data_IF_307729809796
#
_entry.id   IF_307729809796
#
_cell.length_a   1.000
_cell.length_b   1.000
_cell.length_c   1.000
_cell.angle_alpha   90.00
_cell.angle_beta   90.00
_cell.angle_gamma   90.00
#
_symmetry.space_group_name_H-M   'P 1'
#
loop_
_entity.id
_entity.type
_entity.pdbx_description
1 polymer ?
#
# COMPACT_ATOMS: atom_id res chain seq x y z
N UNK A 1 1.26 4.16 -43.35
CA UNK A 1 2.36 3.42 -42.59
C UNK A 1 0.67 3.23 -41.09
N UNK A 2 0.58 2.26 -40.86
CA UNK A 2 -0.47 1.90 -40.15
C UNK A 2 -0.04 2.41 -38.56
N UNK A 3 -0.54 3.25 -37.72
CA UNK A 3 -0.55 3.75 -36.56
C UNK A 3 0.22 3.13 -35.71
N UNK A 4 1.08 3.21 -34.80
CA UNK A 4 1.43 2.56 -33.29
C UNK A 4 -0.09 2.42 -32.77
N UNK A 5 -0.03 1.16 -32.07
CA UNK A 5 -1.01 0.74 -30.87
C UNK A 5 -0.95 1.36 -29.53
N UNK A 6 -2.20 2.24 -29.26
CA UNK A 6 -2.24 3.02 -28.07
C UNK A 6 -2.65 2.42 -26.67
N UNK A 7 -1.82 1.90 -25.93
CA UNK A 7 -2.34 1.69 -24.47
C UNK A 7 -2.90 2.53 -23.74
N UNK A 8 -4.33 2.04 -23.37
CA UNK A 8 -5.06 2.74 -22.81
C UNK A 8 -5.31 2.21 -21.24
N UNK A 9 -5.21 0.37 -20.93
CA UNK A 9 -5.72 0.41 -19.44
C UNK A 9 -3.93 0.62 -18.14
N UNK A 10 -4.08 1.82 -18.06
CA UNK A 10 -3.22 2.73 -17.22
C UNK A 10 -3.73 1.75 -15.60
N UNK A 11 -5.12 1.80 -15.49
CA UNK A 11 -5.55 1.22 -14.21
C UNK A 11 -4.80 -0.41 -13.78
N UNK A 12 -4.85 -1.12 -14.76
CA UNK A 12 -4.48 -2.50 -14.77
C UNK A 12 -2.74 -2.56 -14.39
N UNK A 13 -1.95 -1.56 -15.51
CA UNK A 13 -0.92 -1.47 -15.29
C UNK A 13 0.10 -0.38 -15.82
N UNK A 14 1.40 0.11 -15.66
CA UNK A 14 1.81 1.45 -16.88
C UNK A 14 3.39 0.30 -17.30
N UNK A 15 4.09 1.17 -18.33
CA UNK A 15 5.18 0.93 -18.69
C UNK A 15 6.10 1.84 -17.55
N UNK A 16 6.88 0.77 -17.17
CA UNK A 16 7.51 1.48 -16.79
C UNK A 16 8.65 2.62 -17.41
N UNK A 17 8.91 3.73 -16.76
CA UNK A 17 9.53 4.81 -17.03
C UNK A 17 11.22 4.53 -16.66
N UNK A 18 11.67 5.09 -18.43
CA UNK A 18 13.16 5.64 -18.64
C UNK A 18 14.15 5.50 -17.25
N UNK A 19 13.37 6.55 -16.87
CA UNK A 19 14.03 7.54 -15.17
C UNK A 19 13.86 5.78 -14.01
N UNK A 20 13.12 5.40 -14.46
CA UNK A 20 12.66 4.33 -12.99
C UNK A 20 14.30 3.16 -13.53
N UNK A 21 13.78 2.84 -15.15
CA UNK A 21 14.60 1.78 -15.21
C UNK A 21 15.86 1.79 -15.42
N UNK A 22 16.69 2.92 -15.74
CA UNK A 22 17.85 3.53 -15.07
C UNK A 22 18.62 3.76 -13.74
N UNK A 23 17.23 4.26 -12.87
CA UNK A 23 17.31 3.49 -11.30
C UNK A 23 17.97 2.20 -10.79
N UNK A 24 17.10 1.58 -11.62
CA UNK A 24 17.15 -0.32 -11.35
C UNK A 24 18.67 -0.42 -11.47
N UNK A 25 18.76 -0.29 -12.68
CA UNK A 25 19.87 -1.00 -13.55
C UNK A 25 21.25 -1.07 -13.04
N UNK A 26 21.50 -0.33 -11.94
CA UNK A 26 23.04 -0.50 -11.64
C UNK A 26 22.90 -1.88 -10.35
N UNK A 27 21.80 -2.11 -9.83
CA UNK A 27 21.65 -3.11 -8.87
C UNK A 27 21.51 -4.58 -9.58
N UNK A 28 21.53 -4.52 -11.02
CA UNK A 28 21.21 -5.88 -11.62
C UNK A 28 22.87 -6.29 -12.23
N UNK A 29 23.83 -5.49 -12.07
CA UNK A 29 25.67 -5.89 -12.16
C UNK A 29 26.19 -4.99 -11.03
N UNK A 30 26.91 -4.14 -11.17
CA UNK A 30 27.87 -3.13 -10.31
C UNK A 30 27.47 -3.37 -8.92
N UNK A 31 26.33 -2.73 -8.62
CA UNK A 31 26.37 -2.45 -7.27
C UNK A 31 24.99 -3.55 -6.59
N UNK A 32 25.42 -4.97 -7.07
CA UNK A 32 24.90 -5.78 -6.09
C UNK A 32 25.24 -6.02 -4.93
N UNK A 33 24.47 -6.58 -3.73
CA UNK A 33 25.06 -6.69 -2.64
C UNK A 33 23.39 -6.69 -1.97
N UNK A 34 23.71 -7.66 -0.52
CA UNK A 34 23.05 -8.22 0.33
C UNK A 34 22.65 -6.89 1.37
N UNK A 35 21.30 -6.05 1.88
CA UNK A 35 21.38 -4.96 2.63
C UNK A 35 21.64 -5.48 3.91
N UNK A 36 21.48 -6.64 4.35
CA UNK A 36 22.32 -7.57 5.83
C UNK A 36 23.79 -7.23 5.73
N UNK A 37 24.52 -7.35 5.07
CA UNK A 37 25.49 -7.44 5.07
C UNK A 37 26.01 -5.97 5.27
N UNK A 38 27.42 -6.15 6.32
CA UNK A 38 27.92 -4.86 6.99
C UNK A 38 29.17 -4.37 5.75
N UNK A 39 29.89 -5.50 4.88
CA UNK A 39 30.44 -4.85 4.06
C UNK A 39 30.01 -4.01 3.41
N UNK A 40 31.08 -3.83 2.41
CA UNK A 40 30.83 -1.99 1.46
C UNK A 40 29.65 -2.28 0.45
N UNK A 41 29.57 -3.77 -0.10
CA UNK A 41 28.24 -3.88 -0.76
C UNK A 41 27.29 -3.82 -0.33
N UNK A 42 27.04 -4.20 0.58
CA UNK A 42 25.98 -4.29 1.51
C UNK A 42 25.25 -2.92 2.41
N UNK A 43 26.55 -2.21 2.75
CA UNK A 43 25.92 -0.78 2.83
C UNK A 43 25.74 0.19 1.74
N UNK A 44 26.18 -0.34 0.39
CA UNK A 44 25.86 0.40 -0.82
C UNK A 44 24.09 0.10 -1.21
N UNK A 45 23.60 -1.24 -1.31
CA UNK A 45 22.34 -1.83 -1.25
C UNK A 45 21.63 -1.03 0.27
N UNK A 46 21.92 -1.17 1.59
CA UNK A 46 21.42 -0.57 2.15
C UNK A 46 20.73 0.72 2.02
N UNK A 47 21.72 2.09 2.14
CA UNK A 47 21.61 2.70 1.64
C UNK A 47 20.49 3.38 0.21
N UNK A 48 20.34 2.22 -0.79
CA UNK A 48 19.43 2.49 -1.91
C UNK A 48 17.86 1.99 -1.17
N UNK A 49 17.92 1.15 -0.60
CA UNK A 49 16.66 1.08 0.25
C UNK A 49 15.73 1.75 1.42
N UNK A 50 17.42 3.02 1.81
CA UNK A 50 16.55 3.91 2.71
C UNK A 50 16.42 4.92 2.15
N UNK A 51 17.21 5.48 0.99
CA UNK A 51 17.05 6.68 -0.17
C UNK A 51 15.41 6.41 -0.59
N UNK A 52 15.47 5.08 -0.82
CA UNK A 52 13.62 4.89 -2.02
C UNK A 52 12.95 4.85 -0.79
N UNK A 53 13.14 4.59 0.35
CA UNK A 53 11.79 4.60 1.92
C UNK A 53 11.92 6.17 2.10
N UNK A 54 12.80 6.58 1.62
CA UNK A 54 12.31 8.32 2.22
C UNK A 54 11.71 9.47 1.01
N UNK A 55 12.19 8.67 -0.13
CA UNK A 55 11.34 9.31 -1.09
C UNK A 55 9.85 8.29 -1.12
N UNK A 56 9.65 7.69 -1.11
CA UNK A 56 7.87 6.99 -0.78
C UNK A 56 7.43 7.54 0.25
N UNK A 57 8.25 8.04 1.20
CA UNK A 57 7.61 8.47 2.68
C UNK A 57 6.97 10.23 2.31
N UNK A 58 7.91 10.36 1.88
CA UNK A 58 8.12 11.89 1.59
C UNK A 58 6.75 12.09 0.68
N UNK A 59 6.76 11.42 -0.18
CA UNK A 59 5.74 11.84 -1.64
C UNK A 59 4.04 11.65 -0.92
N UNK A 60 3.97 11.00 0.29
CA UNK A 60 3.01 10.43 1.03
C UNK A 60 2.81 10.95 2.17
N UNK A 61 3.60 12.05 2.50
CA UNK A 61 3.32 12.25 4.09
C UNK A 61 3.66 11.81 5.09
N UNK A 62 4.63 10.70 5.10
CA UNK A 62 4.79 9.83 5.89
C UNK A 62 6.32 9.63 6.20
N UNK A 63 6.62 9.23 7.76
CA UNK A 63 8.33 9.12 8.01
C UNK A 63 8.50 8.17 7.26
N UNK A 64 10.01 7.78 6.61
CA UNK A 64 10.52 6.72 6.54
C UNK A 64 10.31 5.19 7.25
N UNK A 65 10.24 5.51 8.80
CA UNK A 65 10.41 4.21 9.85
C UNK A 65 8.36 3.53 9.30
N UNK A 66 7.74 4.05 8.68
CA UNK A 66 6.01 4.01 8.42
C UNK A 66 6.14 2.94 7.03
N UNK A 67 7.32 3.13 6.54
CA UNK A 67 6.90 2.84 5.54
C UNK A 67 7.94 1.44 5.44
N UNK A 68 7.26 -0.22 4.98
CA UNK A 68 7.50 -1.26 4.54
C UNK A 68 7.47 -2.02 3.32
N UNK A 69 8.05 -2.45 2.66
CA UNK A 69 7.96 -2.63 1.16
C UNK A 69 7.53 -3.97 1.41
N UNK A 70 7.21 -4.32 0.33
CA UNK A 70 6.42 -5.93 0.24
C UNK A 70 6.54 -6.09 -1.16
N UNK A 71 5.69 -7.13 -1.74
CA UNK A 71 6.39 -7.93 -3.53
C UNK A 71 4.80 -7.12 -3.81
N UNK A 72 3.92 -6.47 -3.94
CA UNK A 72 3.04 -5.61 -4.30
C UNK A 72 1.90 -5.27 -3.78
N UNK A 73 1.12 -4.71 -4.30
CA UNK A 73 -0.34 -4.29 -3.39
C UNK A 73 -1.13 -5.85 -3.02
N UNK A 74 -1.24 -6.78 -3.48
CA UNK A 74 -1.70 -7.71 -2.72
C UNK A 74 -1.09 -8.43 -1.86
N UNK A 75 -0.17 -7.91 -1.02
CA UNK A 75 1.04 -8.47 -0.58
C UNK A 75 0.71 -7.76 1.35
N UNK A 76 0.55 -5.94 0.26
CA UNK A 76 0.35 -5.05 1.34
C UNK A 76 -1.00 -5.18 1.87
N UNK A 77 -2.17 -5.40 0.88
CA UNK A 77 -3.39 -5.50 1.54
C UNK A 77 -3.18 -6.47 2.24
N UNK A 78 -2.81 -8.03 2.09
CA UNK A 78 -2.57 -9.00 3.42
C UNK A 78 -2.02 -8.72 4.52
N UNK A 79 -1.33 -8.47 4.98
CA UNK A 79 -0.47 -7.93 5.56
C UNK A 79 -1.46 -6.45 6.30
N UNK A 80 -1.75 -5.71 6.34
CA UNK A 80 -2.90 -4.79 6.46
C UNK A 80 -3.87 -5.35 7.35
N UNK A 81 -4.38 -6.60 6.45
CA UNK A 81 -5.77 -6.94 6.86
C UNK A 81 -6.18 -8.05 7.87
N UNK A 82 -4.97 -8.32 9.41
CA UNK A 82 -4.70 -8.95 10.15
C UNK A 82 -5.58 -8.89 11.37
N UNK A 83 -6.13 -9.40 11.82
CA UNK A 83 -6.63 -9.96 13.39
C UNK A 83 -5.91 -9.40 14.52
N UNK A 84 -5.12 -9.16 14.28
CA UNK A 84 -4.38 -8.53 15.38
C UNK A 84 -4.33 -7.17 15.17
N UNK A 85 -4.71 -6.40 14.29
CA UNK A 85 -5.31 -5.09 14.22
C UNK A 85 -6.67 -4.79 14.49
N UNK A 86 -7.76 -5.79 14.31
CA UNK A 86 -9.05 -5.49 14.65
C UNK A 86 -9.84 -6.69 15.02
N UNK A 87 -11.09 -6.59 16.05
CA UNK A 87 -11.59 -7.62 16.27
C UNK A 87 -12.52 -8.30 14.60
N UNK A 88 -13.05 -7.32 13.97
CA UNK A 88 -13.93 -7.40 13.31
C UNK A 88 -13.32 -6.65 11.80
N UNK A 89 -13.59 -7.39 10.82
CA UNK A 89 -13.28 -6.67 9.66
C UNK A 89 -14.28 -6.17 8.80
N UNK A 90 -14.23 -4.70 8.61
CA UNK A 90 -15.36 -4.05 7.59
C UNK A 90 -14.94 -3.29 6.16
N UNK A 91 -15.11 -4.34 5.32
CA UNK A 91 -14.70 -3.50 3.49
C UNK A 91 -15.52 -3.21 2.61
N UNK A 92 -15.14 -2.03 2.20
CA UNK A 92 -16.08 -1.08 1.37
C UNK A 92 -16.78 -2.61 -0.07
N UNK A 93 -17.92 -2.46 -0.36
CA UNK A 93 -18.45 -3.93 -1.29
C UNK A 93 -17.62 -3.55 -3.16
N UNK A 94 -17.15 -2.46 -2.88
CA UNK A 94 -16.22 -2.27 -3.83
C UNK A 94 -14.58 -2.59 -4.15
N UNK A 95 -14.10 -3.06 -3.30
CA UNK A 95 -12.68 -3.24 -3.02
C UNK A 95 -12.09 -4.36 -4.30
N UNK A 96 -10.84 -3.86 -4.28
CA UNK A 96 -10.02 -4.95 -5.45
C UNK A 96 -10.06 -6.36 -4.64
N UNK A 97 -10.19 -7.46 -5.40
CA UNK A 97 -9.80 -8.83 -4.57
C UNK A 97 -9.03 -9.07 -4.28
N UNK A 98 -8.14 -8.47 -3.65
CA UNK A 98 -7.24 -8.83 -2.86
C UNK A 98 -7.40 -8.56 -1.06
N UNK A 99 -8.17 -7.34 -1.05
CA UNK A 99 -9.32 -6.67 0.20
C UNK A 99 -10.08 -7.46 0.16
N UNK A 100 -11.56 -8.11 -0.93
CA UNK A 100 -12.92 -8.43 -0.92
C UNK A 100 -12.61 -10.11 -0.16
N UNK A 101 -11.19 -10.56 -0.61
CA UNK A 101 -10.78 -12.07 -0.06
C UNK A 101 -10.74 -11.98 1.71
N UNK A 102 -10.91 -10.54 2.33
CA UNK A 102 -10.69 -10.27 3.86
C UNK A 102 -9.37 -10.63 4.50
N UNK A 103 -8.42 -10.17 3.61
CA UNK A 103 -7.11 -10.77 4.01
C UNK A 103 -6.39 -11.66 4.54
N UNK A 104 -6.21 -11.95 6.26
CA UNK A 104 -6.13 -12.68 7.08
C UNK A 104 -7.43 -12.92 8.25
N UNK A 105 -8.48 -12.61 7.92
CA UNK A 105 -9.62 -12.57 8.83
C UNK A 105 -10.25 -13.80 8.16
N UNK A 106 -11.17 -14.79 8.93
CA UNK A 106 -12.10 -15.48 8.84
C UNK A 106 -13.53 -15.11 8.12
N UNK A 107 -13.62 -13.60 8.50
CA UNK A 107 -14.88 -13.15 7.87
C UNK A 107 -14.66 -12.05 7.65
N UNK A 108 -15.53 -11.20 6.78
CA UNK A 108 -15.17 -9.75 6.29
C UNK A 108 -16.89 -9.57 6.44
N UNK A 109 -17.01 -8.16 7.01
CA UNK A 109 -18.64 -7.39 6.46
C UNK A 109 -18.52 -6.39 5.48
N UNK A 110 -19.34 -6.28 4.14
CA UNK A 110 -19.41 -5.74 3.66
C UNK A 110 -20.31 -3.74 4.13
N UNK A 111 -19.51 -3.25 3.38
CA UNK A 111 -20.01 -1.72 4.05
C UNK A 111 -20.77 -1.34 2.59
N UNK A 112 -21.89 -0.87 2.37
CA UNK A 112 -22.53 -0.54 1.36
C UNK A 112 -22.16 1.11 0.75
N UNK A 113 -22.34 0.57 -0.83
CA UNK A 113 -21.97 1.57 -1.45
C UNK A 113 -23.20 2.52 -2.23
N UNK A 114 -23.54 3.60 -2.52
CA UNK A 114 -24.68 3.89 -2.94
C UNK A 114 -24.62 3.90 -4.63
N UNK A 115 -25.56 4.02 -5.21
CA UNK A 115 -25.73 3.53 -6.86
C UNK A 115 -24.75 4.47 -7.59
N UNK A 116 -24.36 5.73 -7.17
CA UNK A 116 -22.97 6.57 -8.00
C UNK A 116 -21.33 5.96 -7.28
N UNK A 117 -21.76 4.78 -6.43
CA UNK A 117 -20.55 3.53 -6.20
C UNK A 117 -19.83 4.80 -5.26
N UNK A 118 -19.65 5.44 -4.33
CA UNK A 118 -19.59 6.15 -2.96
C UNK A 118 -19.42 5.24 -1.85
N UNK A 119 -18.64 4.71 -1.00
CA UNK A 119 -19.49 4.34 0.78
C UNK A 119 -20.49 4.86 0.77
N UNK A 120 -20.98 4.53 1.62
CA UNK A 120 -22.13 4.92 2.35
C UNK A 120 -21.83 5.08 4.10
N UNK A 121 -21.79 6.29 4.19
CA UNK A 121 -20.98 7.08 5.43
C UNK A 121 -22.41 6.40 6.48
N UNK A 122 -23.20 7.04 6.43
CA UNK A 122 -24.43 6.23 7.02
C UNK A 122 -24.71 5.14 7.56
N UNK A 123 -24.38 3.64 6.71
CA UNK A 123 -23.91 3.12 6.86
C UNK A 123 -22.86 2.24 7.40
N UNK A 124 -21.77 2.75 7.57
CA UNK A 124 -21.05 2.74 7.66
C UNK A 124 -20.80 3.20 9.70
N UNK A 125 -21.42 4.29 9.93
CA UNK A 125 -21.63 4.80 11.05
C UNK A 125 -22.45 3.93 11.91
N UNK A 126 -23.22 3.08 11.11
CA UNK A 126 -24.33 2.21 11.98
C UNK A 126 -23.83 1.17 12.14
N UNK A 127 -22.84 0.16 11.04
CA UNK A 127 -22.05 -0.82 11.36
C UNK A 127 -21.05 -0.85 12.55
N UNK A 128 -20.46 0.53 12.75
CA UNK A 128 -19.39 0.74 13.77
C UNK A 128 -20.30 0.89 14.90
N UNK A 129 -21.51 0.59 15.43
CA UNK A 129 -22.16 1.38 16.82
C UNK A 129 -21.85 0.09 17.09
N UNK A 130 -21.18 0.12 18.18
CA UNK A 130 -20.94 -0.86 19.83
C UNK A 130 -19.93 -2.05 19.30
N UNK A 131 -19.42 -2.08 17.87
CA UNK A 131 -18.45 -2.73 18.04
C UNK A 131 -17.26 -2.59 18.51
N UNK A 132 -16.32 -3.61 18.76
CA UNK A 132 -14.82 -3.51 20.08
C UNK A 132 -13.86 -3.36 18.56
N UNK A 133 -13.18 -2.48 18.75
CA UNK A 133 -11.52 -2.53 17.57
C UNK A 133 -12.23 -2.73 15.88
N UNK A 134 -12.80 -2.03 15.57
CA UNK A 134 -13.06 -2.29 14.32
C UNK A 134 -11.88 -2.11 13.28
N UNK A 135 -11.64 -2.66 12.49
CA UNK A 135 -10.67 -3.02 11.37
C UNK A 135 -11.28 -2.04 9.69
N UNK A 136 -11.47 -1.25 9.24
CA UNK A 136 -12.13 -0.66 8.04
C UNK A 136 -11.23 -0.76 6.96
N UNK A 137 -11.30 -1.45 6.36
CA UNK A 137 -10.92 -0.76 4.65
C UNK A 137 -11.74 -0.22 3.61
N UNK A 138 -11.13 0.26 3.17
CA UNK A 138 -11.49 1.44 1.89
C UNK A 138 -10.76 1.79 0.54
N UNK A 139 -10.66 1.88 -0.26
CA UNK A 139 -9.81 1.78 -1.57
C UNK A 139 -10.24 3.56 -1.27
N UNK A 140 -9.00 3.75 -1.85
CA UNK A 140 -9.06 5.92 -2.44
C UNK A 140 -9.59 5.77 -3.10
N UNK A 141 -9.43 5.39 -4.46
CA UNK A 141 -10.34 5.76 -5.95
C UNK A 141 -10.24 4.13 -6.53
N UNK A 142 -11.47 4.05 -7.36
CA UNK A 142 -11.62 2.39 -7.48
C UNK A 142 -11.38 2.23 -8.92
N UNK A 143 -10.66 1.23 -8.74
CA UNK A 143 -9.69 0.76 -10.19
C UNK A 143 -10.84 0.43 -11.54
N UNK A 144 -11.96 0.24 -11.43
CA UNK A 144 -12.64 0.29 -12.55
C UNK A 144 -13.55 1.27 -13.36
N UNK A 145 -14.45 2.19 -11.93
CA UNK A 145 -14.77 3.26 -12.24
C UNK A 145 -14.32 4.79 -12.27
N UNK A 146 -13.40 4.45 -11.30
CA UNK A 146 -12.33 6.12 -10.95
C UNK A 146 -13.20 6.49 -9.77
N UNK A 147 -13.87 6.02 -9.21
CA UNK A 147 -14.86 7.00 -7.93
C UNK A 147 -14.19 6.98 -6.79
N UNK A 148 -13.70 8.26 -6.22
CA UNK A 148 -13.03 8.56 -5.38
C UNK A 148 -13.78 8.61 -4.19
N UNK A 149 -13.08 7.37 -3.11
CA UNK A 149 -14.02 7.82 -2.14
C UNK A 149 -13.95 8.60 -0.75
N UNK A 150 -15.18 8.85 -0.19
CA UNK A 150 -14.97 9.95 0.91
C UNK A 150 -13.85 9.08 1.96
N UNK A 151 -12.81 9.01 1.86
CA UNK A 151 -12.16 8.58 3.03
C UNK A 151 -11.51 9.44 4.07
N UNK A 152 -11.27 10.53 4.08
CA UNK A 152 -11.04 11.78 5.41
C UNK A 152 -12.24 11.86 5.82
N UNK A 153 -13.86 11.47 5.81
CA UNK A 153 -14.71 11.38 6.52
C UNK A 153 -15.24 9.76 6.91
N UNK A 154 -14.60 8.95 6.43
CA UNK A 154 -15.01 7.79 7.04
C UNK A 154 -13.64 7.87 8.20
N UNK A 155 -12.40 8.21 8.35
CA UNK A 155 -11.78 8.07 9.36
C UNK A 155 -12.01 9.00 10.67
N UNK A 156 -12.64 9.93 10.31
CA UNK A 156 -13.71 10.43 11.71
C UNK A 156 -14.08 9.48 12.33
N UNK A 157 -15.27 8.71 11.57
CA UNK A 157 -16.40 8.16 12.13
C UNK A 157 -15.35 6.40 13.09
N UNK A 158 -14.72 5.92 11.56
CA UNK A 158 -13.47 4.79 12.40
C UNK A 158 -12.89 4.96 13.25
N UNK A 159 -12.06 6.21 13.39
CA UNK A 159 -11.51 6.76 14.86
C UNK A 159 -12.39 6.95 15.82
N UNK A 160 -13.86 7.86 15.69
CA UNK A 160 -14.80 7.67 16.66
C UNK A 160 -15.13 6.50 17.56
N UNK A 161 -14.93 5.78 16.64
CA UNK A 161 -15.27 4.34 17.16
C UNK A 161 -14.31 3.46 18.18
N UNK A 162 -12.82 4.06 18.19
CA UNK A 162 -11.80 3.11 18.36
C UNK A 162 -11.44 2.58 17.43
N UNK A 163 -11.76 2.37 16.38
CA UNK A 163 -11.02 1.57 14.83
C UNK A 163 -9.85 2.01 14.69
N UNK A 164 -9.92 1.07 13.42
CA UNK A 164 -8.44 1.91 12.51
C UNK A 164 -8.90 1.71 11.04
N UNK A 165 -8.54 2.36 10.35
CA UNK A 165 -8.44 2.62 9.05
C UNK A 165 -7.72 2.47 8.05
N UNK A 166 -7.65 1.21 7.25
CA UNK A 166 -7.13 0.63 6.17
C UNK A 166 -7.54 1.81 4.66
N UNK A 167 -6.45 2.29 3.86
CA UNK A 167 -6.83 2.77 2.80
C UNK A 167 -5.84 2.15 1.46
N UNK A 168 -6.68 1.37 0.40
CA UNK A 168 -5.85 0.75 -0.57
C UNK A 168 -5.90 2.40 -1.71
N UNK A 169 -4.65 2.39 -1.02
CA UNK A 169 -3.97 4.05 -2.01
C UNK A 169 -3.82 3.33 -3.57
N UNK A 170 -3.91 1.89 -3.89
CA UNK A 170 -2.87 1.90 -5.25
C UNK A 170 -3.74 2.67 -6.51
N UNK A 171 -4.39 2.85 -6.56
CA UNK A 171 -4.80 3.67 -7.80
C UNK A 171 -4.73 5.67 -7.61
N UNK A 172 -4.04 5.63 -6.33
CA UNK A 172 -4.22 7.11 -5.87
C UNK A 172 -2.86 8.60 -6.22
N UNK A 173 -1.64 7.39 -5.97
CA UNK A 173 -0.71 8.38 -5.98
C UNK A 173 -0.41 8.92 -7.81
N UNK A 174 0.50 10.00 -7.99
CA UNK A 174 0.21 10.71 -9.05
C UNK A 174 -0.79 10.78 -9.77
N UNK A 175 -1.74 10.65 -9.26
CA UNK A 175 -3.33 11.13 -9.90
C UNK A 175 -4.43 11.79 -9.42
N UNK A 176 -4.07 11.71 -7.71
CA UNK A 176 -4.99 12.54 -6.57
C UNK A 176 -4.20 12.35 -5.67
N UNK A 177 -4.54 13.76 -4.85
CA UNK A 177 -4.25 14.12 -3.20
C UNK A 177 -4.04 12.62 -2.89
N UNK A 178 -2.92 11.89 -2.24
CA UNK A 178 -2.67 10.85 -1.60
C UNK A 178 -1.84 11.06 -0.45
N UNK A 179 -2.26 12.31 0.55
CA UNK A 179 -1.48 12.33 2.04
C UNK A 179 -1.96 11.13 2.84
N UNK A 180 -0.77 10.51 3.45
CA UNK A 180 -1.07 9.35 4.60
C UNK A 180 -1.95 10.08 5.65
N UNK A 181 -1.24 11.29 6.11
CA UNK A 181 -1.73 12.01 7.57
C UNK A 181 -2.96 12.37 7.06
N UNK A 182 -3.15 13.10 6.21
CA UNK A 182 -4.45 14.44 5.65
C UNK A 182 -5.59 13.28 5.36
N UNK A 183 -5.39 11.98 4.95
CA UNK A 183 -6.75 10.95 4.44
C UNK A 183 -6.75 10.50 6.26
N UNK A 184 -6.12 10.23 6.94
CA UNK A 184 -6.27 9.78 8.43
C UNK A 184 -6.09 8.65 8.47
N UNK A 185 -5.20 7.58 7.66
CA UNK A 185 -5.11 6.55 7.59
C UNK A 185 -4.22 5.88 8.17
N UNK A 186 -4.49 4.74 9.24
CA UNK A 186 -3.54 4.10 10.07
C UNK A 186 -2.88 3.42 9.51
N UNK A 187 -3.10 2.48 7.99
CA UNK A 187 -2.61 1.72 7.19
C UNK A 187 -2.77 2.51 5.57
N UNK A 188 -2.11 2.41 4.85
CA UNK A 188 -2.33 2.56 3.49
C UNK A 188 -1.26 1.60 2.50
N UNK A 189 -2.16 0.78 1.67
CA UNK A 189 -1.44 0.20 0.61
C UNK A 189 -0.73 0.88 -0.62
N UNK A 190 0.31 0.43 -1.33
CA UNK A 190 0.43 1.26 -2.25
C UNK A 190 0.85 0.22 -3.28
N UNK A 191 1.58 0.56 -4.56
CA UNK A 191 1.71 -0.84 -5.55
C UNK A 191 2.42 0.42 -6.95
N UNK A 192 4.12 -0.67 -7.10
CA UNK A 192 5.04 0.67 -8.21
C UNK A 192 4.54 0.40 -9.66
N UNK A 193 3.92 -0.94 -9.91
CA UNK A 193 3.58 -0.57 -11.64
C UNK A 193 2.49 -0.07 -11.84
N UNK A 194 1.52 0.61 -11.06
CA UNK A 194 0.38 1.69 -11.28
C UNK A 194 1.03 2.88 -11.67
N UNK A 195 2.27 3.23 -11.28
CA UNK A 195 2.97 4.79 -11.42
C UNK A 195 4.08 4.74 -12.17
N UNK A 196 3.85 4.20 -12.76
CA UNK A 196 5.45 3.67 -13.59
C UNK A 196 7.02 3.35 -13.17
N UNK A 197 6.29 2.66 -12.08
CA UNK A 197 7.63 1.76 -11.30
C UNK A 197 7.50 0.00 -12.18
N UNK A 198 8.50 -0.80 -11.50
CA UNK A 198 8.47 -2.02 -11.60
C UNK A 198 7.53 -2.88 -11.39
N UNK A 199 7.25 -3.97 -11.95
CA UNK A 199 6.32 -5.10 -11.18
C UNK A 199 6.96 -5.90 -10.18
N UNK A 200 6.17 -6.04 -8.90
CA UNK A 200 6.86 -7.37 -8.01
C UNK A 200 7.14 -6.14 -6.70
N UNK A 201 6.72 -4.84 -6.53
CA UNK A 201 7.15 -4.35 -5.15
C UNK A 201 5.56 -3.53 -5.02
N UNK A 202 5.64 -3.32 -3.77
CA UNK A 202 4.29 -2.11 -2.91
C UNK A 202 4.91 -2.06 -1.50
N UNK A 203 4.17 -1.45 -1.24
CA UNK A 203 4.84 -0.88 0.54
C UNK A 203 3.28 -0.91 0.71
N UNK A 204 3.59 -0.93 2.20
CA UNK A 204 2.63 -0.65 3.13
C UNK A 204 3.08 0.40 3.86
N UNK A 205 2.40 1.38 3.96
CA UNK A 205 2.43 2.63 5.07
C UNK A 205 1.71 2.25 6.32
N UNK A 206 2.37 2.44 7.16
CA UNK A 206 1.66 2.16 8.72
C UNK A 206 2.03 2.94 9.86
N UNK A 207 1.01 3.53 10.43
CA UNK A 207 1.17 4.61 11.50
C UNK A 207 2.27 4.30 12.13
N UNK A 208 3.07 5.20 13.15
CA UNK A 208 3.90 4.74 14.05
C UNK A 208 2.83 4.38 15.03
N UNK A 209 4.43 3.44 15.81
CA UNK A 209 3.58 2.58 16.74
C UNK A 209 2.39 1.60 16.48
N UNK A 210 2.12 1.86 15.36
CA UNK A 210 1.01 0.16 14.94
C UNK A 210 1.80 -0.85 14.61
N UNK A 211 1.41 -1.83 15.76
CA UNK A 211 2.41 -3.18 15.56
C UNK A 211 1.61 -4.11 14.43
N UNK A 212 2.34 -4.54 13.30
CA UNK A 212 1.63 -5.28 12.09
C UNK A 212 2.46 -6.47 12.30
N UNK A 213 1.30 -7.68 12.49
CA UNK A 213 1.58 -9.03 12.55
C UNK A 213 2.18 -9.78 11.01
N UNK A 214 3.88 -10.32 11.10
CA UNK A 214 4.44 -10.50 10.17
C UNK A 214 3.37 -11.65 9.35
N UNK A 215 3.54 -11.43 8.28
CA UNK A 215 3.37 -12.88 7.54
C UNK A 215 4.04 -13.69 6.78
N UNK A 216 5.23 -13.10 6.71
CA UNK A 216 6.29 -13.82 5.83
C UNK A 216 7.35 -13.68 7.34
N UNK A 217 7.45 -14.38 7.88
CA UNK A 217 8.58 -14.65 8.91
C UNK A 217 9.79 -15.28 8.75
N UNK A 218 10.98 -14.53 9.47
CA UNK A 218 12.11 -15.15 8.80
C UNK A 218 13.17 -14.02 9.20
N UNK A 219 14.34 -13.63 8.56
CA UNK A 219 15.57 -12.63 9.36
C UNK A 219 14.41 -11.45 9.89
N UNK A 220 15.52 -10.41 10.04
CA UNK A 220 15.04 -8.67 10.61
C UNK A 220 14.50 -7.86 9.27
N UNK A 221 14.92 -8.40 8.09
CA UNK A 221 14.33 -7.43 7.08
C UNK A 221 12.99 -6.62 7.43
N UNK A 222 12.81 -5.83 6.64
CA UNK A 222 11.83 -4.65 6.71
C UNK A 222 11.30 -4.34 8.46
N UNK A 223 12.54 -4.37 9.30
CA UNK A 223 12.43 -4.19 11.11
C UNK A 223 11.69 -5.43 11.33
N UNK A 224 11.28 -6.49 10.55
CA UNK A 224 10.87 -7.71 10.90
C UNK A 224 9.18 -7.86 10.79
N UNK A 225 8.88 -7.03 10.00
CA UNK A 225 7.58 -7.29 9.60
C UNK A 225 7.00 -7.91 8.24
N UNK A 226 8.58 -7.64 7.51
CA UNK A 226 8.55 -8.66 6.50
C UNK A 226 9.53 -8.94 5.73
N UNK A 227 9.93 -10.44 5.96
CA UNK A 227 11.14 -11.09 6.28
C UNK A 227 11.48 -11.32 4.34
N UNK A 228 13.06 -12.10 4.16
CA UNK A 228 13.46 -12.42 3.20
C UNK A 228 14.10 -11.30 2.34
N UNK A 229 15.53 -10.96 1.37
CA UNK A 229 16.16 -10.35 1.44
C UNK A 229 15.37 -9.49 0.25
N UNK A 230 15.83 -7.92 0.53
CA UNK A 230 14.82 -7.25 -0.02
C UNK A 230 15.32 -7.40 -1.89
N UNK A 231 14.07 -6.32 -2.61
CA UNK A 231 14.33 -6.46 -3.58
C UNK A 231 15.00 -5.18 -4.38
N UNK A 232 16.35 -5.07 -3.91
CA UNK A 232 16.99 -3.67 -4.06
C UNK A 232 16.65 -2.91 -5.28
N UNK A 233 16.57 -3.91 -6.75
CA UNK A 233 17.01 -3.06 -7.80
C UNK A 233 15.05 -2.45 -7.83
N UNK A 234 14.26 -3.64 -7.62
CA UNK A 234 12.60 -2.89 -7.94
C UNK A 234 12.19 -2.07 -6.86
N UNK A 235 12.82 -1.90 -5.71
CA UNK A 235 12.63 -0.87 -4.36
C UNK A 235 13.34 0.24 -5.13
N UNK A 236 14.79 0.33 -5.50
CA UNK A 236 14.69 1.71 -5.78
C UNK A 236 14.38 2.13 -7.04
N UNK A 237 13.83 1.07 -8.02
CA UNK A 237 12.84 1.42 -9.09
C UNK A 237 11.42 2.54 -8.39
N UNK A 238 11.21 1.79 -7.31
CA UNK A 238 10.06 2.02 -6.76
C UNK A 238 10.11 3.80 -6.51
N UNK A 239 10.95 3.61 -5.51
CA UNK A 239 11.46 5.09 -4.82
C UNK A 239 11.74 6.19 -6.15
N UNK A 240 12.15 5.45 -7.68
CA UNK A 240 12.55 6.59 -8.59
C UNK A 240 11.39 6.93 -9.04
N UNK A 241 10.28 6.39 -9.03
CA UNK A 241 8.32 5.91 -9.60
C UNK A 241 8.06 7.61 -9.00
#
# INVERSE_FOLDING_TARGET
MPHPPVYLDHAATTPVREEVFEAMKPFYGARFGNPSSTHRWGREARAALDEARERVGRCLGAKPDEVCFTSGGTEANMLALAPALGEVLLISAIEHPSVRSGGRFAAAEDIAVTAAGVVDLVALERQLAGRSRPLVSLMLANNETGVIQPVTEAAVLVHAAGGLLHVDAVQGPGRIACDFKTLGADLMTLSSHKIGGPQGVGALIRRDGLAVDPQIKGGGQERGVRAGTENVAGIAGFGAA
#
